data_IF_912900120795
#
_entry.id   IF_912900120795
#
_cell.length_a   1.000
_cell.length_b   1.000
_cell.length_c   1.000
_cell.angle_alpha   90.00
_cell.angle_beta   90.00
_cell.angle_gamma   90.00
#
_symmetry.space_group_name_H-M   'P 1'
#
loop_
_entity.id
_entity.type
_entity.pdbx_description
1 polymer ?
#
# COMPACT_ATOMS: atom_id res chain seq x y z
N UNK A 1 -48.61 -1.84 -53.98
CA UNK A 1 -48.11 -0.55 -53.92
C UNK A 1 -46.92 -0.27 -52.97
N UNK A 2 -46.28 0.72 -53.66
CA UNK A 2 -44.46 0.84 -53.80
C UNK A 2 -44.85 1.91 -52.11
N UNK A 3 -44.03 1.54 -51.66
CA UNK A 3 -43.82 3.24 -50.40
C UNK A 3 -42.73 3.72 -51.19
N UNK A 4 -42.91 5.12 -51.12
CA UNK A 4 -41.66 5.61 -51.80
C UNK A 4 -41.04 6.05 -50.57
N UNK A 5 -39.95 5.23 -50.30
CA UNK A 5 -38.72 5.92 -49.17
C UNK A 5 -38.34 7.34 -49.10
N UNK A 6 -38.49 7.98 -48.29
CA UNK A 6 -37.98 9.33 -48.06
C UNK A 6 -36.33 9.51 -48.02
N UNK A 7 -35.67 9.52 -48.86
CA UNK A 7 -34.05 10.22 -48.54
C UNK A 7 -34.15 10.88 -47.33
N UNK A 8 -33.06 10.77 -46.72
CA UNK A 8 -31.84 11.02 -45.91
C UNK A 8 -31.70 13.00 -46.61
N UNK A 9 -31.89 13.96 -46.52
CA UNK A 9 -30.92 15.06 -46.71
C UNK A 9 -29.77 15.14 -45.95
N UNK A 10 -28.82 15.46 -47.15
CA UNK A 10 -27.48 15.81 -46.18
C UNK A 10 -27.32 16.34 -45.14
N UNK A 11 -28.19 17.78 -44.87
CA UNK A 11 -28.67 18.81 -43.80
C UNK A 11 -28.84 17.45 -42.73
N UNK A 12 -29.76 17.25 -42.78
CA UNK A 12 -30.58 16.17 -41.54
C UNK A 12 -29.52 15.59 -40.78
N UNK A 13 -28.54 15.07 -41.52
CA UNK A 13 -27.39 14.22 -41.27
C UNK A 13 -26.59 15.13 -40.45
N UNK A 14 -26.15 16.14 -40.97
CA UNK A 14 -25.42 17.04 -40.49
C UNK A 14 -25.76 17.40 -38.97
N UNK A 15 -26.71 18.05 -38.71
CA UNK A 15 -27.40 18.58 -37.32
C UNK A 15 -27.50 17.30 -36.96
N UNK A 16 -27.83 16.32 -36.90
CA UNK A 16 -27.77 15.18 -35.89
C UNK A 16 -26.55 14.68 -35.56
N UNK A 17 -25.28 14.75 -36.30
CA UNK A 17 -24.16 14.83 -36.14
C UNK A 17 -23.05 15.70 -35.24
N UNK A 18 -23.80 17.04 -35.58
CA UNK A 18 -23.24 18.23 -34.51
C UNK A 18 -23.96 18.44 -32.98
N UNK A 19 -25.01 17.84 -33.08
CA UNK A 19 -25.67 17.84 -31.86
C UNK A 19 -25.38 16.78 -31.21
N UNK A 20 -24.68 15.21 -31.46
CA UNK A 20 -24.30 14.01 -30.85
C UNK A 20 -22.34 15.07 -30.51
N UNK A 21 -21.81 15.42 -31.71
CA UNK A 21 -20.27 16.25 -31.20
C UNK A 21 -20.67 17.39 -29.70
N UNK A 22 -21.37 18.52 -29.81
CA UNK A 22 -21.71 18.57 -28.70
C UNK A 22 -21.97 18.30 -26.82
N UNK A 23 -22.65 16.94 -27.18
CA UNK A 23 -23.17 16.16 -25.93
C UNK A 23 -22.04 15.51 -25.86
N UNK A 24 -21.25 14.91 -26.82
CA UNK A 24 -19.97 14.22 -26.33
C UNK A 24 -19.20 14.91 -25.68
N UNK A 25 -18.79 16.11 -26.59
CA UNK A 25 -17.95 17.04 -25.68
C UNK A 25 -18.22 17.77 -24.19
N UNK A 26 -19.23 17.97 -23.94
CA UNK A 26 -20.32 17.91 -22.60
C UNK A 26 -20.01 17.05 -21.93
N UNK A 27 -20.20 15.80 -22.17
CA UNK A 27 -20.05 14.72 -21.31
C UNK A 27 -18.74 14.00 -21.25
N UNK A 28 -17.76 13.82 -21.83
CA UNK A 28 -16.16 13.79 -21.54
C UNK A 28 -15.18 14.28 -20.55
N UNK A 29 -15.67 16.08 -20.33
CA UNK A 29 -14.95 16.37 -19.32
C UNK A 29 -15.22 15.77 -18.00
N UNK A 30 -17.12 15.84 -18.17
CA UNK A 30 -17.40 15.65 -16.34
C UNK A 30 -17.47 14.10 -16.11
N UNK A 31 -17.54 12.65 -17.43
CA UNK A 31 -16.78 11.17 -17.29
C UNK A 31 -15.64 10.97 -16.43
N UNK A 32 -15.08 12.05 -17.06
CA UNK A 32 -13.34 11.69 -15.85
C UNK A 32 -13.54 12.29 -14.67
N UNK A 33 -14.26 13.23 -14.72
CA UNK A 33 -14.47 14.13 -13.02
C UNK A 33 -14.89 12.69 -12.01
N UNK A 34 -16.34 12.23 -12.70
CA UNK A 34 -16.82 11.05 -12.31
C UNK A 34 -16.07 9.72 -11.64
N UNK A 35 -15.02 9.71 -12.71
CA UNK A 35 -14.08 8.21 -12.48
C UNK A 35 -13.30 8.56 -11.14
N UNK A 36 -13.01 9.53 -11.88
CA UNK A 36 -11.36 10.30 -10.69
C UNK A 36 -12.07 10.26 -8.90
N UNK A 37 -13.72 11.06 -8.97
CA UNK A 37 -13.84 10.57 -7.45
C UNK A 37 -14.58 9.40 -7.13
N UNK A 38 -14.47 8.46 -8.05
CA UNK A 38 -14.80 6.94 -7.85
C UNK A 38 -13.23 6.44 -7.32
N UNK A 39 -12.35 7.05 -8.09
CA UNK A 39 -10.70 6.23 -7.54
C UNK A 39 -10.93 6.69 -6.15
N UNK A 40 -10.77 8.43 -5.82
CA UNK A 40 -10.69 8.50 -4.90
C UNK A 40 -11.25 7.84 -3.69
N UNK A 41 -12.66 8.04 -3.75
CA UNK A 41 -13.27 7.07 -2.77
C UNK A 41 -13.17 5.60 -2.50
N UNK A 42 -12.75 4.84 -3.37
CA UNK A 42 -11.65 3.84 -3.43
C UNK A 42 -10.52 3.94 -2.04
N UNK A 43 -9.82 5.09 -2.57
CA UNK A 43 -8.60 5.24 -1.86
C UNK A 43 -8.65 5.38 -0.62
N UNK A 44 -9.98 6.36 0.03
CA UNK A 44 -10.44 6.27 0.85
C UNK A 44 -11.06 5.39 2.02
N UNK A 45 -11.76 4.68 0.96
CA UNK A 45 -11.61 2.97 1.64
C UNK A 45 -10.45 2.34 2.26
N UNK A 46 -10.08 2.23 1.19
CA UNK A 46 -8.76 1.49 2.00
C UNK A 46 -7.93 1.95 3.06
N UNK A 47 -7.87 3.67 2.76
CA UNK A 47 -7.18 4.12 4.38
C UNK A 47 -8.06 3.89 5.13
N UNK A 48 -9.57 4.23 5.92
CA UNK A 48 -10.26 3.33 6.35
C UNK A 48 -9.88 1.97 7.24
N UNK A 49 -9.99 1.12 6.00
CA UNK A 49 -9.15 -0.76 6.30
C UNK A 49 -8.09 -0.59 6.77
N UNK A 50 -7.35 0.03 6.52
CA UNK A 50 -5.80 0.39 7.22
C UNK A 50 -6.40 1.43 8.51
N UNK A 51 -6.90 2.40 8.89
CA UNK A 51 -7.31 2.31 9.99
C UNK A 51 -7.86 1.52 10.84
N UNK A 52 -9.09 0.83 10.47
CA UNK A 52 -9.63 -0.38 11.03
C UNK A 52 -8.35 -1.33 11.58
N UNK A 53 -7.47 -1.72 10.90
CA UNK A 53 -6.84 -2.54 10.93
C UNK A 53 -5.45 -2.35 12.38
N UNK A 54 -5.38 -0.97 12.07
CA UNK A 54 -4.49 -0.58 13.02
C UNK A 54 -4.97 -0.40 14.48
N UNK A 55 -6.13 -0.05 14.63
CA UNK A 55 -7.20 0.13 15.83
C UNK A 55 -6.84 -1.10 16.69
N UNK A 56 -7.18 -2.09 15.81
CA UNK A 56 -7.92 -3.63 16.10
C UNK A 56 -6.26 -4.34 16.53
N UNK A 57 -4.84 -4.20 15.65
CA UNK A 57 -3.87 -3.81 16.71
C UNK A 57 -3.72 -3.92 17.66
N UNK A 58 -3.99 -2.30 18.02
CA UNK A 58 -3.74 -1.49 18.80
C UNK A 58 -4.99 -1.77 19.93
N UNK A 59 -5.95 -2.43 19.93
CA UNK A 59 -6.94 -2.88 20.93
C UNK A 59 -6.06 -4.07 21.19
N UNK A 60 -5.66 -5.28 20.59
CA UNK A 60 -4.57 -6.29 21.30
C UNK A 60 -3.49 -6.53 21.81
N UNK A 61 -3.03 -5.88 21.46
CA UNK A 61 -1.46 -5.38 21.30
C UNK A 61 -0.99 -4.15 22.49
N UNK A 62 -2.33 -3.06 23.17
CA UNK A 62 -1.87 -2.05 23.47
C UNK A 62 -1.32 -1.24 23.88
N UNK A 63 -0.84 -1.12 21.53
CA UNK A 63 0.21 -0.37 21.40
C UNK A 63 0.21 -0.31 19.78
N UNK A 64 0.17 1.03 19.00
CA UNK A 64 0.21 1.12 17.60
C UNK A 64 1.84 0.01 17.07
N UNK A 65 1.30 -0.47 16.07
CA UNK A 65 2.66 -1.44 15.56
C UNK A 65 3.94 -0.51 15.29
N UNK A 66 5.10 -1.00 15.70
CA UNK A 66 6.34 -0.35 14.71
C UNK A 66 6.02 0.16 13.55
N UNK A 67 6.81 1.10 13.60
CA UNK A 67 7.35 1.07 11.31
C UNK A 67 8.09 0.37 10.99
N UNK A 68 9.17 -0.17 11.71
CA UNK A 68 9.92 -1.15 11.79
C UNK A 68 10.42 -1.51 13.11
N UNK A 69 10.75 -3.16 13.05
CA UNK A 69 11.19 -4.37 13.96
C UNK A 69 12.59 -4.14 13.10
N UNK A 70 13.86 -4.16 14.62
CA UNK A 70 14.98 -4.02 14.09
C UNK A 70 15.47 -5.77 13.54
N UNK A 71 15.75 -6.11 12.55
CA UNK A 71 16.25 -6.97 11.86
C UNK A 71 17.60 -7.68 11.62
N UNK A 72 18.10 -8.86 12.57
CA UNK A 72 18.66 -9.59 12.42
C UNK A 72 19.08 -10.42 13.84
N UNK A 73 18.39 -12.02 13.92
CA UNK A 73 18.83 -12.74 14.74
C UNK A 73 20.05 -13.12 15.29
N UNK A 74 21.26 -12.90 14.18
CA UNK A 74 22.57 -13.11 14.62
C UNK A 74 23.56 -11.50 14.91
N UNK A 75 22.43 -10.82 14.70
CA UNK A 75 23.91 -9.37 14.91
C UNK A 75 21.77 -8.28 15.45
N UNK A 76 21.64 -7.68 16.53
CA UNK A 76 20.50 -7.60 17.30
C UNK A 76 20.71 -5.37 17.05
N UNK A 77 21.88 -5.40 16.79
CA UNK A 77 22.35 -4.15 16.57
C UNK A 77 22.60 -3.87 15.18
N UNK A 78 22.70 -4.55 14.21
CA UNK A 78 22.29 -4.18 12.86
C UNK A 78 21.07 -3.76 12.49
N UNK A 79 20.64 -2.33 12.76
CA UNK A 79 19.30 -1.86 12.61
C UNK A 79 18.55 -1.51 11.34
N UNK A 80 19.32 -1.48 10.51
CA UNK A 80 18.87 -1.40 8.71
C UNK A 80 18.52 -2.53 7.95
N UNK A 81 17.95 -2.50 7.07
CA UNK A 81 17.38 -3.12 6.30
C UNK A 81 16.73 -4.57 6.16
N UNK A 82 16.80 -5.28 7.49
CA UNK A 82 16.16 -6.85 7.27
C UNK A 82 15.12 -6.86 8.18
N UNK A 83 14.16 -5.93 8.53
CA UNK A 83 13.48 -6.21 9.59
C UNK A 83 11.76 -5.90 8.99
N UNK A 84 10.57 -6.32 9.73
CA UNK A 84 9.57 -6.31 9.13
C UNK A 84 9.03 -4.73 9.89
N UNK A 85 8.25 -4.59 8.85
CA UNK A 85 7.64 -3.01 8.71
C UNK A 85 6.08 -3.30 9.54
N UNK A 86 5.46 -2.01 10.02
CA UNK A 86 4.27 -1.92 10.76
C UNK A 86 3.19 -2.89 9.76
N UNK A 87 3.23 -2.83 8.22
CA UNK A 87 2.12 -3.04 7.04
C UNK A 87 2.30 -4.64 7.73
N UNK A 88 3.62 -5.52 8.41
CA UNK A 88 3.30 -6.78 8.07
C UNK A 88 2.52 -7.10 9.56
N UNK A 89 2.45 -6.27 10.27
CA UNK A 89 2.06 -6.72 12.06
C UNK A 89 0.45 -6.68 12.03
N UNK A 90 -0.05 -5.54 10.79
CA UNK A 90 -1.29 -5.55 10.45
C UNK A 90 -2.10 -6.63 9.50
N UNK A 91 -1.27 -7.65 9.46
CA UNK A 91 -1.92 -8.59 8.17
C UNK A 91 -2.93 -9.81 8.89
N UNK A 92 -2.92 -9.68 10.17
CA UNK A 92 -4.07 -10.45 10.70
C UNK A 92 -5.52 -9.85 10.71
N UNK A 93 -5.20 -8.65 10.88
CA UNK A 93 -6.58 -8.03 11.04
C UNK A 93 -6.91 -7.04 9.32
N UNK A 94 -6.57 -7.56 8.31
CA UNK A 94 -6.49 -7.22 6.87
C UNK A 94 -7.23 -8.22 6.11
N UNK A 95 -7.59 -9.56 6.96
CA UNK A 95 -8.03 -10.88 6.16
C UNK A 95 -6.66 -11.50 5.53
N UNK A 96 -5.11 -11.42 6.25
CA UNK A 96 -3.86 -11.76 5.64
C UNK A 96 -3.15 -12.30 6.18
N UNK A 97 -4.66 -13.18 7.32
CA UNK A 97 -3.82 -13.97 8.46
C UNK A 97 -3.20 -15.42 8.20
N UNK A 98 -3.36 -16.09 7.08
CA UNK A 98 -2.73 -16.82 6.10
C UNK A 98 -0.97 -16.65 5.74
N UNK A 99 -1.13 -15.23 5.53
CA UNK A 99 0.54 -14.77 5.01
C UNK A 99 0.95 -14.59 6.38
N UNK A 100 0.12 -14.19 7.77
CA UNK A 100 1.13 -13.70 8.51
C UNK A 100 1.91 -14.86 9.66
N UNK A 101 0.97 -15.85 9.65
CA UNK A 101 1.41 -17.17 10.14
C UNK A 101 2.18 -17.55 9.59
N UNK A 102 2.97 -17.78 7.96
CA UNK A 102 3.82 -18.13 7.34
C UNK A 102 5.32 -17.19 7.73
N UNK A 103 5.37 -15.79 8.19
CA UNK A 103 6.56 -14.80 8.36
C UNK A 103 6.69 -15.61 9.65
N UNK A 104 7.83 -15.81 9.09
CA UNK A 104 9.08 -16.74 9.93
C UNK A 104 10.16 -15.80 10.76
N UNK A 105 10.03 -15.24 12.23
CA UNK A 105 10.72 -13.94 13.05
C UNK A 105 11.84 -14.30 12.86
N UNK A 106 11.94 -15.80 13.09
CA UNK A 106 14.09 -15.84 12.96
C UNK A 106 14.72 -15.97 12.07
N UNK A 107 14.51 -15.00 10.47
CA UNK A 107 15.45 -15.32 9.57
C UNK A 107 15.14 -13.24 9.16
N UNK A 108 16.01 -12.87 8.67
CA UNK A 108 15.46 -11.83 7.48
C UNK A 108 14.72 -11.35 6.77
N UNK A 109 13.68 -10.31 6.78
CA UNK A 109 12.20 -10.14 5.39
C UNK A 109 13.10 -10.67 4.07
N UNK A 110 14.15 -10.40 3.70
CA UNK A 110 14.81 -10.51 2.43
C UNK A 110 15.32 -11.79 2.52
N UNK A 111 15.60 -12.53 3.66
CA UNK A 111 16.14 -14.03 3.56
C UNK A 111 15.17 -15.64 4.03
N UNK A 112 15.45 -16.18 3.10
CA UNK A 112 14.95 -17.42 3.41
C UNK A 112 13.48 -18.11 2.42
N UNK A 113 12.63 -18.21 3.94
CA UNK A 113 11.21 -18.81 3.18
C UNK A 113 10.56 -17.31 3.53
N UNK A 114 11.35 -16.12 4.21
CA UNK A 114 10.35 -14.79 4.02
C UNK A 114 10.43 -14.10 2.69
N UNK A 115 11.26 -14.47 2.19
CA UNK A 115 11.81 -13.91 -0.02
C UNK A 115 10.86 -13.64 -0.66
N UNK A 116 10.44 -14.92 -0.56
CA UNK A 116 8.93 -15.29 -1.81
C UNK A 116 7.51 -15.10 -0.85
N UNK A 117 7.90 -15.16 0.33
CA UNK A 117 6.26 -14.96 0.81
C UNK A 117 5.82 -13.22 1.14
N UNK A 118 7.14 -11.99 1.29
CA UNK A 118 7.16 -10.80 1.07
C UNK A 118 6.82 -10.77 -0.50
N UNK A 119 7.24 -11.00 -1.18
CA UNK A 119 6.92 -10.32 -2.58
C UNK A 119 5.44 -10.80 -2.76
N UNK A 120 4.59 -11.98 -2.47
CA UNK A 120 3.23 -11.86 -2.55
C UNK A 120 2.30 -11.10 -2.04
N UNK A 121 3.04 -10.49 -0.95
CA UNK A 121 2.13 -9.08 -0.83
C UNK A 121 1.90 -8.26 -1.55
N UNK A 122 2.35 -8.02 -2.52
CA UNK A 122 2.54 -7.17 -3.68
C UNK A 122 0.89 -7.66 -4.59
N UNK A 123 0.52 -8.67 -4.24
CA UNK A 123 -0.79 -8.90 -4.81
C UNK A 123 -1.87 -8.75 -3.72
N UNK A 124 -1.89 -8.10 -2.83
CA UNK A 124 -2.94 -7.67 -2.03
C UNK A 124 -3.66 -6.31 -2.60
N UNK A 125 -5.01 -6.48 -2.78
CA UNK A 125 -5.90 -5.46 -3.00
C UNK A 125 -5.94 -4.64 -1.89
N UNK A 126 -6.00 -2.94 -2.93
CA UNK A 126 -6.25 -1.85 -1.69
C UNK A 126 -4.92 -1.42 -1.05
N UNK A 127 -3.83 -2.35 -1.23
CA UNK A 127 -2.69 -2.01 -0.84
C UNK A 127 -2.15 -0.40 -1.90
N UNK A 128 -2.53 -0.54 -2.96
CA UNK A 128 -2.31 0.76 -3.95
C UNK A 128 -3.71 1.85 -4.11
N UNK A 129 -3.82 2.93 -3.97
CA UNK A 129 -4.67 3.47 -4.07
C UNK A 129 -4.91 3.93 -5.59
N UNK A 130 -6.30 3.59 -6.17
CA UNK A 130 -6.24 3.79 -7.61
C UNK A 130 -6.13 4.86 -8.10
N UNK A 131 -6.00 6.09 -7.38
CA UNK A 131 -5.69 7.33 -8.02
C UNK A 131 -4.13 7.66 -7.68
N UNK A 132 -2.95 6.53 -7.49
CA UNK A 132 -1.91 6.34 -7.52
C UNK A 132 -1.24 5.78 -9.18
N UNK A 133 -1.57 6.22 -10.51
CA UNK A 133 -1.84 5.47 -11.43
C UNK A 133 -0.31 4.87 -11.55
N UNK A 134 0.61 5.88 -11.29
CA UNK A 134 1.77 5.57 -12.01
C UNK A 134 2.89 4.30 -10.63
N UNK A 135 2.17 4.18 -9.65
CA UNK A 135 3.24 3.24 -8.58
C UNK A 135 3.34 2.21 -8.85
N UNK A 136 3.96 1.94 -9.18
CA UNK A 136 4.21 0.31 -9.17
C UNK A 136 4.11 -0.71 -8.12
N UNK A 137 3.65 -1.72 -8.38
CA UNK A 137 2.90 -2.77 -7.04
C UNK A 137 4.44 -3.07 -6.32
N UNK A 138 5.68 -3.11 -7.11
CA UNK A 138 7.12 -3.32 -6.14
C UNK A 138 7.77 -2.33 -6.71
N UNK A 139 8.88 -1.63 -5.95
CA UNK A 139 10.00 -0.81 -6.15
C UNK A 139 11.26 -1.95 -5.35
N UNK A 140 12.11 -1.12 -6.44
CA UNK A 140 13.37 -1.54 -6.42
C UNK A 140 14.21 -1.45 -5.05
N UNK A 141 14.92 -2.58 -4.42
CA UNK A 141 15.46 -2.19 -3.35
C UNK A 141 17.38 -1.73 -3.44
N UNK A 142 17.79 -0.62 -3.39
CA UNK A 142 18.89 -0.43 -3.38
C UNK A 142 19.79 -1.49 -3.20
N UNK A 143 20.36 -1.96 -4.81
CA UNK A 143 21.22 -2.69 -5.02
C UNK A 143 22.15 -3.05 -3.90
N UNK A 144 22.07 -4.46 -3.46
CA UNK A 144 22.94 -4.91 -2.51
C UNK A 144 23.58 -5.96 -3.66
N UNK A 145 25.21 -5.75 -3.50
CA UNK A 145 25.65 -7.43 -4.24
C UNK A 145 25.75 -8.68 -4.15
N UNK A 146 24.92 -8.83 -2.84
CA UNK A 146 24.66 -10.08 -2.20
C UNK A 146 23.53 -10.84 -2.73
N UNK A 147 23.61 -12.13 -3.22
CA UNK A 147 22.79 -12.56 -4.02
C UNK A 147 21.50 -13.03 -2.84
N UNK A 148 21.80 -13.08 -2.17
CA UNK A 148 20.39 -12.99 -1.41
C UNK A 148 19.87 -12.06 -0.92
N UNK A 149 20.04 -10.55 -1.62
CA UNK A 149 18.88 -9.51 -1.01
C UNK A 149 17.63 -9.74 -2.04
N UNK A 150 16.61 -9.20 -2.23
CA UNK A 150 15.19 -8.93 -2.97
C UNK A 150 15.76 -8.05 -4.03
N UNK A 151 15.48 -8.05 -4.88
CA UNK A 151 15.63 -7.25 -6.07
C UNK A 151 15.03 -6.40 -6.48
N UNK A 152 13.35 -6.79 -5.00
CA UNK A 152 11.89 -5.52 -5.05
C UNK A 152 11.34 -5.81 -4.42
N UNK A 153 10.59 -4.96 -3.51
CA UNK A 153 9.78 -5.29 -2.38
C UNK A 153 8.76 -4.66 -2.61
N UNK A 154 7.51 -5.10 -2.03
CA UNK A 154 6.13 -4.52 -2.46
C UNK A 154 6.06 -3.01 -1.91
N UNK A 155 4.93 -2.78 -3.18
CA UNK A 155 5.04 -1.12 -2.58
C UNK A 155 2.96 -1.04 -1.89
N UNK A 156 3.58 0.32 -1.43
CA UNK A 156 1.86 0.50 -1.10
C UNK A 156 1.97 1.98 -1.44
N UNK A 157 0.64 2.94 -1.42
CA UNK A 157 0.45 3.72 -1.85
C UNK A 157 0.08 4.82 0.32
N UNK A 158 -0.40 3.92 0.73
CA UNK A 158 -0.19 4.31 2.52
C UNK A 158 0.73 4.07 3.22
N UNK A 159 1.61 5.20 3.59
CA UNK A 159 2.68 5.38 4.73
C UNK A 159 1.81 6.07 5.93
N UNK A 160 2.86 5.20 6.89
CA UNK A 160 3.07 5.97 8.22
C UNK A 160 4.24 7.30 8.09
N UNK A 161 3.62 7.61 9.38
CA UNK A 161 4.06 8.53 9.91
C UNK A 161 5.65 8.27 10.71
N UNK A 162 6.54 8.46 10.60
CA UNK A 162 7.63 8.41 11.59
C UNK A 162 7.95 9.24 12.48
N UNK A 163 7.26 10.45 12.65
CA UNK A 163 7.59 11.79 13.38
C UNK A 163 8.20 12.81 13.01
N UNK A 164 9.17 13.44 13.95
CA UNK A 164 9.67 14.47 13.65
C UNK A 164 10.74 14.65 13.56
N UNK A 165 11.39 13.15 14.50
CA UNK A 165 13.16 12.92 14.70
C UNK A 165 13.13 11.65 14.27
N UNK A 166 13.87 11.14 12.87
CA UNK A 166 14.44 10.36 12.40
C UNK A 166 15.76 9.56 12.53
N UNK A 167 16.57 10.27 13.97
CA UNK A 167 17.53 10.14 14.28
C UNK A 167 17.72 8.88 14.70
N UNK A 168 18.77 8.35 13.47
CA UNK A 168 19.26 7.14 13.23
C UNK A 168 20.08 6.80 14.02
N UNK A 169 20.49 7.33 14.99
CA UNK A 169 21.58 7.28 16.37
C UNK A 169 20.73 7.19 17.76
N UNK A 170 19.56 7.91 18.02
CA UNK A 170 19.14 8.66 19.24
C UNK A 170 17.77 7.52 19.63
N UNK A 171 18.49 6.10 20.37
CA UNK A 171 17.37 5.27 21.16
C UNK A 171 16.92 5.58 22.12
N UNK A 172 17.52 7.31 23.09
CA UNK A 172 17.36 7.66 24.20
C UNK A 172 15.67 8.00 24.54
N UNK A 173 15.18 8.36 23.63
CA UNK A 173 14.05 8.79 23.88
C UNK A 173 12.50 8.65 23.36
N UNK A 174 12.14 7.58 23.80
CA UNK A 174 10.45 7.46 22.83
C UNK A 174 9.43 8.43 22.83
N UNK A 175 9.71 9.54 22.79
CA UNK A 175 8.57 10.40 23.09
C UNK A 175 8.44 11.60 21.50
N UNK A 176 10.00 11.44 20.94
CA UNK A 176 10.16 12.09 19.51
C UNK A 176 9.56 11.08 18.39
N UNK A 177 9.23 9.98 18.38
CA UNK A 177 8.66 8.64 17.69
C UNK A 177 7.70 9.09 17.12
N UNK A 178 7.12 9.28 16.08
CA UNK A 178 6.01 9.50 15.48
C UNK A 178 4.94 7.88 15.62
N UNK A 179 4.12 8.59 15.57
CA UNK A 179 2.79 7.42 15.49
C UNK A 179 2.80 6.05 15.01
N UNK A 180 4.12 5.71 13.93
CA UNK A 180 4.84 4.42 13.56
C UNK A 180 5.64 4.72 14.43
N UNK A 181 6.08 4.01 15.36
CA UNK A 181 7.34 4.43 16.21
C UNK A 181 8.36 2.94 15.65
N UNK A 182 9.60 3.75 15.22
CA UNK A 182 10.50 3.53 13.98
C UNK A 182 11.49 2.65 14.96
N UNK A 183 11.85 3.10 15.70
CA UNK A 183 12.95 2.91 16.91
C UNK A 183 13.07 2.94 18.46
N UNK A 184 12.35 1.91 19.22
CA UNK A 184 12.12 1.95 21.26
C UNK A 184 12.59 0.61 21.22
N UNK A 185 13.48 0.87 22.41
CA UNK A 185 14.30 -0.04 23.32
C UNK A 185 13.72 -0.39 24.06
N UNK A 186 11.78 -0.22 24.22
CA UNK A 186 10.83 -0.34 26.00
C UNK A 186 10.23 -1.67 24.94
N UNK A 187 9.87 -1.70 23.80
CA UNK A 187 8.96 -2.58 23.16
C UNK A 187 9.39 -3.60 21.95
N UNK A 188 9.06 -4.32 21.37
CA UNK A 188 8.93 -5.52 21.07
C UNK A 188 10.20 -5.59 20.03
N UNK A 189 11.22 -5.97 19.95
CA UNK A 189 12.50 -6.09 19.27
C UNK A 189 12.56 -7.46 18.30
N UNK A 190 11.41 -8.04 17.93
CA UNK A 190 11.11 -9.05 17.05
C UNK A 190 9.93 -9.03 16.99
N UNK A 191 9.60 -9.66 15.65
CA UNK A 191 8.10 -10.58 15.08
C UNK A 191 7.42 -11.38 16.55
N UNK A 192 8.33 -12.19 16.78
CA UNK A 192 8.08 -13.84 17.81
C UNK A 192 7.77 -12.82 19.02
N UNK A 193 8.00 -11.61 19.33
CA UNK A 193 7.70 -11.06 20.43
C UNK A 193 6.54 -10.63 20.34
N UNK A 194 5.87 -10.44 19.19
CA UNK A 194 4.42 -9.62 18.91
C UNK A 194 3.06 -10.84 18.20
N UNK A 195 4.05 -12.35 17.80
CA UNK A 195 2.72 -13.27 17.48
C UNK A 195 2.68 -13.92 18.90
#
# INVERSE_FOLDING_TARGET
>A
MVMKRKGFTLIELLVVIAIIAILVALLLPAVQQAREAARRSSCKNNLKQFGLALHNYHDTHKVFPPGQIRGYVSNPNREFGNGFSWGAMILPFMEQGAIYDQLNPTIGVFEGSNKTLIQSLSSIEGVICPSDSDRSKTRPVHGSSNTNYMSSVPSTSYVGSSGAFNNWSDNSNPRLSGGFFTIDPAKPSTIASIK
#
